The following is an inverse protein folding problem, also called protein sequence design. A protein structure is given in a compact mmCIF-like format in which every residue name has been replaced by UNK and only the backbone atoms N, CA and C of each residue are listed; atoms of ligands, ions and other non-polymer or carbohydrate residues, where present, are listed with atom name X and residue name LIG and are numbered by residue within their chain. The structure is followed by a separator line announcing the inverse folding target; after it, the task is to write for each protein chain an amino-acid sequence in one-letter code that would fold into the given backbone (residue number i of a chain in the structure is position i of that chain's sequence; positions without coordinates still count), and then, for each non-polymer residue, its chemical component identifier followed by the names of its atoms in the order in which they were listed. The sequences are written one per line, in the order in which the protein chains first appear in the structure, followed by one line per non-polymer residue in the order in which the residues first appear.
data_IF_217762008411
#
_entry.id   IF_217762008411
#
_cell.length_a   1.000
_cell.length_b   1.000
_cell.length_c   1.000
_cell.angle_alpha   90.00
_cell.angle_beta   90.00
_cell.angle_gamma   90.00
#
_symmetry.space_group_name_H-M   'P 1'
#
loop_
_entity.id
_entity.type
_entity.pdbx_description
1 polymer ?
#
# COMPACT_ATOMS: atom_id res chain seq x y z
N UNK A 1 4.92 9.78 -71.00
CA UNK A 1 4.78 8.16 -70.71
C UNK A 1 6.12 8.18 -69.66
N UNK A 2 5.87 7.18 -68.53
CA UNK A 2 6.67 5.85 -67.70
C UNK A 2 7.11 7.08 -67.09
N UNK A 3 8.09 7.10 -65.54
CA UNK A 3 7.83 5.81 -64.52
C UNK A 3 8.66 6.03 -63.34
N UNK A 4 8.26 5.84 -62.57
CA UNK A 4 9.47 5.35 -61.01
C UNK A 4 10.47 5.90 -60.78
N UNK A 5 10.69 6.37 -59.62
CA UNK A 5 12.05 5.63 -58.79
C UNK A 5 12.16 6.76 -57.82
N UNK A 6 12.06 6.39 -56.61
CA UNK A 6 13.16 6.49 -55.39
C UNK A 6 14.06 7.59 -54.96
N UNK A 7 13.66 7.56 -53.27
CA UNK A 7 15.13 8.03 -52.66
C UNK A 7 14.91 9.24 -51.55
N UNK A 8 14.74 8.78 -50.07
CA UNK A 8 15.05 9.54 -49.09
C UNK A 8 16.42 9.57 -49.07
N UNK A 9 16.86 10.71 -48.42
CA UNK A 9 17.16 10.40 -46.60
C UNK A 9 16.82 11.66 -45.81
N UNK A 10 16.71 11.03 -44.49
CA UNK A 10 16.20 11.60 -43.56
C UNK A 10 17.40 12.63 -42.96
N UNK A 11 17.34 13.83 -42.12
CA UNK A 11 18.62 14.48 -41.57
C UNK A 11 18.12 14.26 -39.57
N UNK A 12 19.56 14.28 -39.80
CA UNK A 12 20.16 13.91 -38.57
C UNK A 12 19.54 14.84 -37.44
N UNK A 13 19.68 14.99 -35.87
CA UNK A 13 19.89 15.66 -34.79
C UNK A 13 21.10 15.15 -34.19
N UNK A 14 21.62 16.31 -33.42
CA UNK A 14 23.61 16.38 -33.29
C UNK A 14 23.82 15.57 -31.99
N UNK A 15 24.81 15.02 -31.82
CA UNK A 15 26.04 14.80 -30.61
C UNK A 15 25.76 15.07 -29.13
N UNK A 16 25.77 13.73 -28.55
CA UNK A 16 26.40 13.30 -27.46
C UNK A 16 27.72 14.15 -26.83
N UNK A 17 27.51 14.84 -25.93
CA UNK A 17 29.09 14.85 -25.59
C UNK A 17 29.48 15.09 -24.16
N UNK A 18 30.52 14.33 -23.36
CA UNK A 18 30.90 14.36 -22.16
C UNK A 18 30.59 12.81 -21.47
N UNK A 19 31.50 11.87 -21.39
CA UNK A 19 33.02 11.84 -20.63
C UNK A 19 32.89 11.10 -19.74
N UNK A 20 32.58 9.72 -19.21
CA UNK A 20 33.80 9.33 -18.59
C UNK A 20 34.07 7.13 -18.25
N UNK A 21 35.14 7.26 -18.37
CA UNK A 21 35.32 5.76 -18.21
C UNK A 21 36.19 5.14 -17.62
N UNK A 22 35.03 4.24 -16.71
CA UNK A 22 35.81 2.79 -16.00
C UNK A 22 36.67 2.62 -15.09
N UNK A 23 36.88 2.06 -13.70
CA UNK A 23 37.71 1.51 -13.73
C UNK A 23 37.32 1.69 -11.98
N UNK A 24 37.39 0.40 -11.10
CA UNK A 24 36.64 -1.03 -10.50
C UNK A 24 37.03 -1.51 -9.62
N UNK A 25 36.25 -2.58 -9.05
CA UNK A 25 36.84 -3.80 -8.28
C UNK A 25 36.52 -3.27 -6.58
N UNK A 26 35.92 -3.66 -5.25
CA UNK A 26 35.60 -5.32 -5.31
C UNK A 26 34.48 -5.02 -4.07
N UNK A 27 33.44 -6.27 -4.57
CA UNK A 27 33.58 -7.43 -3.52
C UNK A 27 32.05 -7.23 -2.34
N UNK A 28 30.80 -7.99 -2.74
CA UNK A 28 30.39 -8.27 -1.61
C UNK A 28 29.43 -7.67 -0.70
N UNK A 29 27.75 -7.61 -1.21
CA UNK A 29 27.17 -8.17 -0.02
C UNK A 29 25.78 -8.79 -1.02
N UNK A 30 26.40 -10.27 -1.45
CA UNK A 30 25.27 -11.34 -1.43
C UNK A 30 24.09 -11.40 -0.47
N UNK A 31 22.89 -11.21 -1.38
CA UNK A 31 21.81 -10.93 -0.07
C UNK A 31 20.42 -10.28 0.23
N UNK A 32 19.92 -9.42 -0.82
CA UNK A 32 19.04 -9.13 -0.61
C UNK A 32 17.91 -8.84 -2.05
N UNK A 33 18.00 -10.07 -3.43
CA UNK A 33 17.62 -10.03 -4.31
C UNK A 33 16.56 -10.86 -4.69
N UNK A 34 16.23 -11.94 -3.24
CA UNK A 34 15.69 -13.16 -4.00
C UNK A 34 14.42 -13.09 -2.75
N UNK A 35 13.77 -11.96 -2.60
CA UNK A 35 12.00 -11.62 -1.94
C UNK A 35 11.44 -10.90 -2.21
N UNK A 36 11.47 -9.78 -3.39
CA UNK A 36 10.49 -8.59 -4.07
C UNK A 36 9.61 -9.38 -5.10
N UNK A 37 9.32 -10.70 -5.42
CA UNK A 37 8.87 -10.96 -6.45
C UNK A 37 6.95 -10.95 -6.13
N UNK A 38 6.66 -10.90 -5.14
CA UNK A 38 5.02 -10.78 -4.85
C UNK A 38 4.71 -9.17 -5.13
N UNK A 39 5.26 -8.19 -5.31
CA UNK A 39 4.67 -6.77 -5.06
C UNK A 39 4.79 -5.82 -6.43
N UNK A 40 5.83 -6.66 -7.27
CA UNK A 40 5.59 -5.56 -9.27
C UNK A 40 4.38 -6.52 -9.45
N UNK A 41 3.52 -5.59 -9.88
CA UNK A 41 2.47 -6.57 -11.04
C UNK A 41 1.62 -7.43 -10.11
N UNK A 42 1.18 -7.73 -9.02
CA UNK A 42 0.26 -8.04 -8.08
C UNK A 42 -1.10 -8.10 -9.04
N UNK A 43 -1.02 -6.85 -8.93
CA UNK A 43 -2.69 -6.71 -9.39
C UNK A 43 -3.33 -7.68 -10.49
N UNK A 44 -2.01 -7.77 -11.40
CA UNK A 44 -2.17 -8.68 -12.81
C UNK A 44 -2.91 -10.30 -12.35
N UNK A 45 -2.37 -10.70 -11.10
CA UNK A 45 -2.49 -12.16 -10.60
C UNK A 45 -3.89 -12.09 -10.23
N UNK A 46 -4.67 -10.86 -10.22
CA UNK A 46 -5.76 -11.28 -9.27
C UNK A 46 -7.39 -10.56 -10.59
N UNK A 47 -8.13 -11.50 -10.91
CA UNK A 47 -8.98 -11.81 -11.85
C UNK A 47 -10.11 -10.49 -11.55
N UNK A 48 -10.26 -9.81 -10.48
CA UNK A 48 -11.29 -9.24 -9.90
C UNK A 48 -10.93 -7.94 -9.26
N UNK A 49 -11.41 -6.58 -9.03
CA UNK A 49 -11.25 -5.63 -8.03
C UNK A 49 -11.58 -6.74 -7.06
N UNK A 50 -12.47 -7.31 -6.39
CA UNK A 50 -12.63 -8.14 -5.47
C UNK A 50 -11.35 -8.89 -5.04
N UNK A 51 -11.02 -9.63 -5.70
CA UNK A 51 -10.11 -10.33 -5.38
C UNK A 51 -8.34 -9.19 -5.09
N UNK A 52 -8.47 -8.15 -5.71
CA UNK A 52 -7.47 -7.15 -5.91
C UNK A 52 -7.67 -6.56 -4.26
N UNK A 53 -9.05 -6.31 -3.70
CA UNK A 53 -9.12 -5.59 -2.41
C UNK A 53 -9.03 -6.68 -1.39
N UNK A 54 -9.63 -7.70 -1.43
CA UNK A 54 -9.14 -8.84 -0.31
C UNK A 54 -7.79 -9.19 -0.37
N UNK A 55 -6.80 -9.09 -1.87
CA UNK A 55 -5.31 -9.25 -1.18
C UNK A 55 -4.46 -7.60 -0.41
N UNK A 56 -5.55 -6.54 -0.53
CA UNK A 56 -4.90 -6.00 -0.03
C UNK A 56 -5.05 -5.81 1.80
N UNK A 57 -6.34 -6.44 2.15
CA UNK A 57 -6.39 -6.77 3.64
C UNK A 57 -5.50 -6.98 4.40
N UNK A 58 -5.21 -6.28 5.51
CA UNK A 58 -3.53 -6.71 6.20
C UNK A 58 -2.73 -6.65 5.78
N UNK A 59 -2.77 -5.75 4.69
CA UNK A 59 -1.06 -5.71 3.88
C UNK A 59 -0.34 -4.11 4.13
N UNK A 60 0.36 -3.57 4.44
CA UNK A 60 1.50 -2.88 4.36
C UNK A 60 1.58 -1.93 2.94
N UNK A 61 1.03 -3.11 2.21
CA UNK A 61 1.29 -2.40 0.56
C UNK A 61 -0.05 -1.00 0.38
N UNK A 62 0.22 -0.17 0.33
CA UNK A 62 -0.80 1.20 -0.02
C UNK A 62 -1.45 1.28 1.40
N UNK A 63 -1.24 1.16 2.21
CA UNK A 63 -1.46 1.26 3.28
C UNK A 63 -1.14 2.71 3.82
N UNK A 64 -2.32 3.67 4.19
CA UNK A 64 -1.94 5.28 4.79
C UNK A 64 -2.72 5.33 5.91
N UNK A 65 -3.24 4.42 6.49
CA UNK A 65 -3.67 4.15 8.42
C UNK A 65 -3.53 3.07 9.08
N UNK A 66 -2.82 3.01 10.46
CA UNK A 66 -2.82 2.50 11.09
C UNK A 66 -3.64 2.29 12.23
N UNK A 67 -4.45 1.15 12.93
CA UNK A 67 -5.18 1.35 13.94
C UNK A 67 -4.62 0.42 15.15
N UNK A 68 -4.28 0.83 15.85
CA UNK A 68 -3.92 0.36 17.36
C UNK A 68 -5.25 -0.01 17.92
N UNK A 69 -5.33 -0.94 17.88
CA UNK A 69 -6.62 -1.81 18.80
C UNK A 69 -6.28 -2.77 19.65
N UNK A 70 -7.19 -2.68 20.72
CA UNK A 70 -7.42 -3.44 22.38
C UNK A 70 -6.93 -2.88 23.82
N UNK A 71 -7.43 -3.45 24.66
CA UNK A 71 -7.48 -2.12 25.97
C UNK A 71 -5.57 -2.99 26.64
N UNK A 72 -5.03 -2.33 25.92
CA UNK A 72 -3.53 -1.42 26.43
C UNK A 72 -3.57 -0.53 27.69
N UNK A 73 -3.46 -0.52 28.89
CA UNK A 73 -3.13 0.43 29.70
C UNK A 73 -2.57 2.18 28.93
N UNK A 74 -2.79 3.11 29.37
CA UNK A 74 -2.72 4.39 28.81
C UNK A 74 -1.57 4.39 28.20
N UNK A 75 -1.26 4.24 27.21
CA UNK A 75 0.00 4.77 26.60
C UNK A 75 0.35 6.60 26.61
N UNK A 76 1.41 6.32 27.59
CA UNK A 76 2.18 7.91 27.87
C UNK A 76 2.31 8.33 26.80
N UNK A 77 1.53 9.54 26.83
CA UNK A 77 0.84 10.23 25.22
C UNK A 77 1.94 10.76 24.34
N UNK A 78 2.36 9.69 23.34
CA UNK A 78 3.34 9.66 22.66
C UNK A 78 2.50 9.18 21.11
N UNK A 79 3.00 10.17 20.37
CA UNK A 79 2.86 10.35 18.67
C UNK A 79 4.16 9.19 18.42
N UNK A 80 3.41 8.49 17.15
CA UNK A 80 4.36 8.10 16.10
C UNK A 80 4.86 6.92 16.78
N UNK A 81 4.61 5.76 16.25
CA UNK A 81 5.80 4.53 16.14
C UNK A 81 6.25 3.26 16.98
N UNK A 82 6.04 4.05 18.42
CA UNK A 82 6.02 3.05 19.43
C UNK A 82 5.60 1.72 19.32
N UNK A 83 6.39 0.73 19.61
CA UNK A 83 5.10 -1.03 19.22
C UNK A 83 3.64 -0.59 20.59
N UNK A 84 3.26 -1.75 19.63
CA UNK A 84 1.88 -1.87 20.05
C UNK A 84 2.13 -2.20 21.57
N UNK A 85 1.09 -1.69 22.81
CA UNK A 85 1.51 -2.08 24.14
C UNK A 85 1.12 -3.84 24.47
N UNK A 86 1.23 -4.28 26.01
CA UNK A 86 0.73 -5.50 26.11
C UNK A 86 -1.12 -5.33 25.97
N UNK A 87 -1.38 -6.25 24.89
CA UNK A 87 -2.87 -6.34 24.57
C UNK A 87 -3.85 -5.13 23.81
N UNK A 88 -2.96 -4.97 22.74
CA UNK A 88 -2.85 -3.99 21.93
C UNK A 88 -2.02 -4.55 20.26
N UNK A 89 -2.90 -4.30 19.46
CA UNK A 89 -2.73 -4.63 17.91
C UNK A 89 -2.70 -3.40 17.06
N UNK A 90 -1.32 -4.07 15.88
CA UNK A 90 -1.25 -2.32 15.51
C UNK A 90 -1.53 -3.06 13.86
N UNK A 91 -2.78 -2.46 13.21
CA UNK A 91 -3.63 -3.36 11.83
C UNK A 91 -3.42 -2.02 10.59
N UNK A 92 -2.55 -2.17 9.66
CA UNK A 92 -2.72 -1.63 8.72
C UNK A 92 -4.13 -1.50 7.89
N UNK A 93 -4.31 -0.65 7.04
CA UNK A 93 -5.55 -0.22 6.41
C UNK A 93 -5.40 0.90 5.10
N UNK A 94 -6.25 1.28 4.82
CA UNK A 94 -6.71 2.24 3.71
C UNK A 94 -7.77 2.77 3.89
N UNK A 95 -7.51 4.18 4.09
CA UNK A 95 -8.75 5.40 4.31
C UNK A 95 -9.69 5.10 2.81
N UNK A 96 -9.09 4.98 1.74
CA UNK A 96 -10.29 5.04 0.56
C UNK A 96 -10.80 4.01 0.50
N UNK A 97 -10.51 2.42 0.80
CA UNK A 97 -11.46 1.09 1.12
C UNK A 97 -12.80 1.47 2.35
N UNK A 98 -11.89 2.01 3.08
CA UNK A 98 -12.59 2.43 4.31
C UNK A 98 -13.88 3.53 4.29
N UNK A 99 -13.62 4.00 3.44
CA UNK A 99 -14.43 5.59 3.13
C UNK A 99 -15.46 5.35 2.01
N UNK A 100 -15.17 4.47 1.30
CA UNK A 100 -16.15 3.93 0.28
C UNK A 100 -17.24 2.49 0.99
N UNK A 101 -16.50 1.98 1.96
CA UNK A 101 -17.41 1.15 2.56
C UNK A 101 -18.09 1.22 3.97
N UNK A 102 -17.86 3.14 4.32
CA UNK A 102 -18.45 3.08 5.29
C UNK A 102 -18.40 5.04 5.69
N UNK A 103 -20.34 4.89 5.67
CA UNK A 103 -20.18 6.85 5.95
C UNK A 103 -19.12 7.38 7.59
N UNK A 104 -19.31 6.64 8.06
CA UNK A 104 -18.53 6.67 9.66
C UNK A 104 -17.12 6.96 9.23
N UNK A 105 -16.15 6.20 8.45
CA UNK A 105 -15.29 6.33 8.29
C UNK A 105 -15.20 7.21 7.26
N UNK A 106 -15.86 7.44 6.00
CA UNK A 106 -15.76 9.20 5.13
C UNK A 106 -15.91 10.09 5.52
N UNK A 107 -16.89 10.17 7.20
CA UNK A 107 -16.70 11.61 7.96
C UNK A 107 -15.50 11.80 8.96
N UNK A 108 -15.13 10.64 9.21
CA UNK A 108 -13.73 10.61 10.11
C UNK A 108 -12.45 11.18 9.15
N UNK A 109 -12.07 10.64 7.84
CA UNK A 109 -11.02 10.83 6.85
C UNK A 109 -11.59 11.81 6.25
N UNK A 110 -12.14 12.14 5.84
CA UNK A 110 -12.82 13.00 4.81
C UNK A 110 -14.21 14.56 5.32
N UNK A 111 -13.97 14.58 6.29
CA UNK A 111 -15.32 15.13 7.22
C UNK A 111 -14.72 16.33 7.30
N UNK A 112 -15.44 17.82 8.00
CA UNK A 112 -15.39 18.93 8.17
C UNK A 112 -14.10 18.74 9.38
N UNK A 113 -13.64 17.80 10.24
CA UNK A 113 -12.87 17.81 11.67
C UNK A 113 -12.04 16.43 11.23
N UNK A 114 -11.54 16.21 9.88
CA UNK A 114 -11.17 14.86 9.45
C UNK A 114 -9.97 15.05 10.10
N UNK A 115 -9.72 13.74 10.48
CA UNK A 115 -8.36 13.36 11.30
C UNK A 115 -7.06 13.17 10.40
N UNK A 116 -6.21 13.96 10.40
CA UNK A 116 -4.79 14.15 9.93
C UNK A 116 -4.14 13.40 9.98
N UNK A 117 -4.13 12.36 11.60
CA UNK A 117 -3.02 11.33 12.17
C UNK A 117 -3.18 9.76 11.10
N UNK A 118 -2.08 9.64 10.71
CA UNK A 118 -2.09 8.45 10.11
C UNK A 118 -1.69 7.23 11.26
N UNK A 119 -2.24 6.86 12.47
CA UNK A 119 -2.81 6.26 13.77
C UNK A 119 -3.79 6.80 14.54
N UNK A 120 -4.52 5.41 14.51
CA UNK A 120 -5.77 6.07 15.31
C UNK A 120 -6.12 4.73 15.90
N UNK A 121 -6.05 5.26 17.63
CA UNK A 121 -5.93 3.97 18.50
C UNK A 121 -7.51 4.05 18.74
N UNK A 122 -8.07 2.80 19.31
CA UNK A 122 -9.25 2.10 19.16
C UNK A 122 -9.07 1.04 20.55
N UNK A 123 -9.01 2.28 21.91
CA UNK A 123 -8.85 0.98 23.09
C UNK A 123 -9.94 0.06 23.24
N UNK A 124 -10.93 0.38 23.11
CA UNK A 124 -12.81 -0.27 23.27
C UNK A 124 -13.19 -1.35 22.54
N UNK A 125 -12.74 -1.42 21.58
CA UNK A 125 -12.79 -1.88 20.35
C UNK A 125 -11.91 -3.44 20.83
N UNK A 126 -11.95 -4.72 20.70
CA UNK A 126 -11.45 -5.81 20.05
C UNK A 126 -10.54 -6.23 18.94
N UNK A 127 -9.43 -7.10 18.97
CA UNK A 127 -8.90 -6.77 17.84
C UNK A 127 -9.41 -7.67 16.95
N UNK A 128 -10.10 -9.46 17.00
CA UNK A 128 -10.48 -9.89 16.56
C UNK A 128 -11.81 -9.17 15.88
N UNK A 129 -12.43 -8.60 16.06
CA UNK A 129 -13.87 -7.93 16.05
C UNK A 129 -13.95 -7.31 14.73
N UNK A 130 -12.60 -6.18 14.89
CA UNK A 130 -11.95 -5.12 14.21
C UNK A 130 -11.80 -6.08 12.72
N UNK A 131 -10.88 -6.74 13.04
CA UNK A 131 -10.26 -7.91 11.80
C UNK A 131 -11.43 -8.22 11.25
N UNK A 132 -12.41 -8.93 11.76
CA UNK A 132 -13.84 -9.27 10.84
C UNK A 132 -14.16 -7.98 10.01
N UNK A 133 -14.68 -6.66 10.73
CA UNK A 133 -15.23 -5.68 10.13
C UNK A 133 -14.40 -5.39 8.52
N UNK A 134 -12.94 -5.09 8.97
CA UNK A 134 -12.08 -5.34 7.90
C UNK A 134 -12.10 -6.28 6.62
N UNK A 135 -12.06 -7.52 7.24
CA UNK A 135 -12.83 -8.31 6.23
C UNK A 135 -13.71 -8.36 5.11
N UNK A 136 -14.76 -7.91 6.08
CA UNK A 136 -16.40 -7.83 4.99
C UNK A 136 -15.79 -6.24 4.62
N UNK A 137 -15.21 -5.09 4.98
CA UNK A 137 -15.51 -3.95 3.44
C UNK A 137 -13.98 -4.22 2.64
N UNK A 138 -13.17 -5.22 2.65
CA UNK A 138 -12.37 -5.71 1.85
C UNK A 138 -12.66 -6.35 0.52
N UNK A 139 -13.57 -7.46 0.95
CA UNK A 139 -14.13 -8.88 0.73
C UNK A 139 -15.66 -8.95 0.12
N UNK A 140 -16.34 -8.20 0.84
CA UNK A 140 -17.94 -8.39 1.12
C UNK A 140 -18.14 -9.76 1.66
N UNK A 141 -17.11 -10.70 2.38
CA UNK A 141 -17.34 -11.92 2.93
C UNK A 141 -17.82 -11.71 4.35
N UNK A 142 -19.33 -12.03 4.71
CA UNK A 142 -19.62 -11.93 6.43
C UNK A 142 -19.38 -13.38 7.07
N UNK A 143 -18.16 -13.95 7.50
CA UNK A 143 -17.86 -15.15 8.16
C UNK A 143 -18.60 -14.49 9.41
N UNK A 144 -19.82 -14.86 9.82
CA UNK A 144 -20.73 -14.98 10.83
C UNK A 144 -20.40 -16.69 11.37
N UNK A 145 -19.36 -16.88 12.46
CA UNK A 145 -19.19 -18.33 13.22
C UNK A 145 -20.58 -17.89 13.74
N UNK A 146 -21.22 -19.35 13.71
CA UNK A 146 -22.10 -19.89 14.62
C UNK A 146 -21.59 -20.78 15.42
#
# INVERSE_FOLDING_TARGET
MAAAGGGAPAEAPPAATGAAAATATTAAESGAVLQREPLYNWQATKGSLRERFAFLFSNELLSDVHFVVGKGGPRGGGAGGAPPGPGQQRIPAHRFVLAAGSAVFDAMFNGGMATTSAEIELPDVEPAAFLALLRFLYSDEVQIWF
#
